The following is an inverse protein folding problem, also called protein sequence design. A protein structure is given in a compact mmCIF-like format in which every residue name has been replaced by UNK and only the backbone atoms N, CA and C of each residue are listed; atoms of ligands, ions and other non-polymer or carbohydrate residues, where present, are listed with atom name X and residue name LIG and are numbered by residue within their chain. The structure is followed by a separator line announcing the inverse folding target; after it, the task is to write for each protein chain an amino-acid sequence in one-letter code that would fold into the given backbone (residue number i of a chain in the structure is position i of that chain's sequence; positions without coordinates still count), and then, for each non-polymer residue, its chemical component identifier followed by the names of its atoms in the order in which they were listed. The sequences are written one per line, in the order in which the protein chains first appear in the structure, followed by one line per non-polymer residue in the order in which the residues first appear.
data_IF_312547502259
#
_entry.id   IF_312547502259
#
_cell.length_a   1.000
_cell.length_b   1.000
_cell.length_c   1.000
_cell.angle_alpha   90.00
_cell.angle_beta   90.00
_cell.angle_gamma   90.00
#
_symmetry.space_group_name_H-M   'P 1'
#
loop_
_entity.id
_entity.type
_entity.pdbx_description
1 polymer ?
#
# COMPACT_ATOMS: atom_id res chain seq x y z
N UNK A 1 48.02 -11.24 10.80
CA UNK A 1 46.65 -10.90 11.33
C UNK A 1 46.64 -9.37 11.08
N UNK A 2 45.14 -9.29 10.37
CA UNK A 2 44.52 -8.05 10.40
C UNK A 2 43.74 -8.58 9.04
N UNK A 3 43.34 -8.92 8.50
CA UNK A 3 41.75 -9.18 7.78
C UNK A 3 40.86 -9.47 7.99
N UNK A 4 39.50 -9.63 8.87
CA UNK A 4 38.28 -9.18 8.93
C UNK A 4 37.84 -8.32 9.50
N UNK A 5 37.59 -7.28 8.66
CA UNK A 5 36.49 -6.11 8.56
C UNK A 5 35.66 -5.40 7.49
N UNK A 6 35.71 -6.10 6.35
CA UNK A 6 35.24 -5.26 5.08
C UNK A 6 34.09 -6.04 4.40
N UNK A 7 33.73 -6.60 5.21
CA UNK A 7 32.40 -7.30 4.42
C UNK A 7 30.92 -7.48 5.23
N UNK A 8 30.79 -5.73 5.55
CA UNK A 8 29.56 -5.45 6.20
C UNK A 8 28.50 -4.24 5.73
N UNK A 9 28.92 -3.79 3.84
CA UNK A 9 28.51 -2.65 3.65
C UNK A 9 27.74 -3.47 1.87
N UNK A 10 27.35 -4.48 2.19
CA UNK A 10 26.74 -4.82 1.06
C UNK A 10 24.92 -4.10 1.28
N UNK A 11 25.12 -3.47 0.20
CA UNK A 11 23.75 -2.35 0.18
C UNK A 11 22.58 -2.40 0.47
N UNK A 12 22.17 -1.74 1.64
CA UNK A 12 20.65 -1.09 1.90
C UNK A 12 20.40 -0.99 0.65
N UNK A 13 20.08 -1.11 -0.73
CA UNK A 13 19.53 -0.69 -1.46
C UNK A 13 18.63 -0.16 -1.20
N UNK A 14 18.68 1.52 -1.31
CA UNK A 14 17.50 2.77 -0.53
C UNK A 14 16.34 2.49 -1.31
N UNK A 15 15.64 1.59 -1.02
CA UNK A 15 13.95 2.26 -1.31
C UNK A 15 13.58 3.40 -1.30
N UNK A 16 12.80 4.08 -2.53
CA UNK A 16 11.98 5.58 -2.21
C UNK A 16 10.78 5.10 -2.69
N UNK A 17 9.99 6.02 -1.51
CA UNK A 17 8.33 6.25 -2.02
C UNK A 17 8.19 6.97 -2.72
N UNK A 18 7.49 7.62 -3.69
CA UNK A 18 6.71 8.21 -4.46
C UNK A 18 5.41 8.10 -5.07
N UNK A 19 4.72 9.40 -5.92
CA UNK A 19 3.26 9.10 -5.66
C UNK A 19 3.60 8.14 -6.89
N UNK A 20 2.59 7.08 -7.66
CA UNK A 20 2.16 6.38 -8.58
C UNK A 20 1.97 7.30 -9.86
N UNK A 21 2.38 6.64 -11.18
CA UNK A 21 2.52 7.56 -12.73
C UNK A 21 1.71 6.37 -13.26
N UNK A 22 0.99 6.56 -14.32
CA UNK A 22 0.30 5.91 -15.35
C UNK A 22 1.24 5.08 -16.04
N UNK A 23 3.25 5.47 -15.96
CA UNK A 23 3.53 4.35 -16.56
C UNK A 23 4.34 3.18 -15.42
N UNK A 24 3.62 3.05 -14.20
CA UNK A 24 3.33 2.22 -13.13
C UNK A 24 2.59 1.35 -13.65
N UNK A 25 1.52 1.32 -14.21
CA UNK A 25 0.58 0.53 -14.69
C UNK A 25 0.65 -0.56 -14.83
N UNK A 26 1.67 -1.38 -15.45
CA UNK A 26 2.27 -2.43 -15.77
C UNK A 26 2.56 -3.76 -14.80
N UNK A 27 3.86 -2.56 -14.34
CA UNK A 27 3.94 -3.39 -12.60
C UNK A 27 3.00 -3.26 -11.59
N UNK A 28 2.51 -2.68 -11.20
CA UNK A 28 1.07 -2.66 -10.45
C UNK A 28 0.08 -3.61 -10.87
N UNK A 29 0.15 -4.14 -11.98
CA UNK A 29 -1.05 -5.13 -12.38
C UNK A 29 -0.41 -6.60 -11.68
N UNK A 30 1.04 -6.74 -12.27
CA UNK A 30 1.39 -8.14 -11.77
C UNK A 30 1.49 -8.20 -10.17
N UNK A 31 2.12 -6.71 -10.03
CA UNK A 31 1.73 -6.88 -8.33
C UNK A 31 0.44 -7.03 -7.44
N UNK A 32 -0.49 -6.73 -8.42
CA UNK A 32 -2.10 -6.72 -7.67
C UNK A 32 -2.35 -8.30 -7.65
N UNK A 33 -1.87 -9.18 -8.77
CA UNK A 33 -2.10 -10.63 -9.15
C UNK A 33 -1.65 -10.98 -7.97
N UNK A 34 -0.40 -10.99 -7.50
CA UNK A 34 0.40 -11.40 -6.05
C UNK A 34 -0.50 -10.63 -4.95
N UNK A 35 -1.49 -10.06 -4.72
CA UNK A 35 -2.34 -9.76 -3.98
C UNK A 35 -3.77 -10.78 -3.72
N UNK A 36 -3.98 -11.31 -5.03
CA UNK A 36 -5.04 -11.79 -4.81
C UNK A 36 -6.11 -11.40 -6.13
N UNK A 37 -6.09 -10.37 -6.78
CA UNK A 37 -6.23 -9.69 -7.70
C UNK A 37 -6.08 -9.49 -9.16
N UNK A 38 -5.63 -10.33 -10.04
CA UNK A 38 -5.06 -10.67 -11.18
C UNK A 38 -6.40 -9.68 -11.79
N UNK A 39 -5.48 -8.50 -13.20
CA UNK A 39 -6.13 -7.53 -13.61
C UNK A 39 -5.08 -7.72 -14.89
N UNK A 40 -5.86 -7.24 -16.66
CA UNK A 40 -4.91 -6.70 -17.32
C UNK A 40 -4.57 -5.35 -17.60
N UNK A 41 -3.25 -5.00 -18.22
CA UNK A 41 -3.12 -3.78 -17.75
C UNK A 41 -3.36 -2.56 -18.14
N UNK A 42 -4.18 -2.86 -19.15
CA UNK A 42 -5.21 -1.87 -20.07
C UNK A 42 -6.29 -1.04 -18.53
N UNK A 43 -6.75 -2.05 -18.51
CA UNK A 43 -7.81 -1.94 -17.22
C UNK A 43 -6.96 -1.77 -16.04
N UNK A 44 -6.13 -1.83 -15.77
CA UNK A 44 -5.05 -1.23 -14.50
C UNK A 44 -5.07 0.03 -14.79
N UNK A 45 -4.43 0.45 -15.90
CA UNK A 45 -3.99 1.79 -16.36
C UNK A 45 -5.10 2.51 -16.46
N UNK A 46 -6.51 2.37 -17.22
CA UNK A 46 -7.46 3.17 -16.95
C UNK A 46 -7.89 3.55 -15.61
N UNK A 47 -7.86 2.34 -14.79
CA UNK A 47 -8.24 2.87 -13.10
C UNK A 47 -7.51 3.71 -12.57
N UNK A 48 -6.22 3.21 -12.57
CA UNK A 48 -5.09 3.97 -11.96
C UNK A 48 -5.26 5.49 -12.03
N UNK A 49 -5.12 5.85 -13.69
CA UNK A 49 -5.87 7.19 -14.38
C UNK A 49 -6.88 7.63 -13.58
N UNK A 50 -7.92 7.11 -13.39
CA UNK A 50 -9.06 7.72 -12.58
C UNK A 50 -8.59 8.19 -10.91
N UNK A 51 -7.70 7.06 -10.32
CA UNK A 51 -7.65 7.17 -9.36
C UNK A 51 -6.46 8.88 -9.51
N UNK A 52 -5.27 9.09 -10.08
CA UNK A 52 -4.72 9.79 -9.98
C UNK A 52 -5.54 11.15 -9.72
N UNK A 53 -6.65 11.28 -10.93
CA UNK A 53 -7.16 12.69 -11.33
C UNK A 53 -7.80 12.68 -9.83
N UNK A 54 -8.26 12.33 -8.82
CA UNK A 54 -9.29 12.17 -7.78
C UNK A 54 -8.31 12.70 -7.13
N UNK A 55 -8.85 14.15 -5.94
CA UNK A 55 -7.89 14.62 -5.03
C UNK A 55 -7.99 14.02 -3.70
N UNK A 56 -9.24 12.94 -3.60
CA UNK A 56 -8.98 12.44 -2.32
C UNK A 56 -8.33 10.71 -1.92
N UNK A 57 -7.91 10.41 -3.29
CA UNK A 57 -7.28 9.48 -3.41
C UNK A 57 -5.58 9.37 -3.41
N UNK A 58 -4.53 8.85 -2.90
CA UNK A 58 -3.76 8.31 -2.56
C UNK A 58 -2.82 7.07 -3.38
N UNK A 59 -2.34 6.92 -4.25
CA UNK A 59 -1.42 5.81 -4.76
C UNK A 59 -0.25 6.15 -4.58
N UNK A 60 0.50 5.23 -3.82
CA UNK A 60 2.02 5.22 -3.75
C UNK A 60 2.87 4.04 -4.24
N UNK A 61 4.06 3.99 -4.70
CA UNK A 61 4.77 3.29 -5.51
C UNK A 61 5.73 3.21 -4.09
N UNK A 62 7.15 2.01 -4.38
CA UNK A 62 8.18 1.69 -3.50
C UNK A 62 9.05 1.52 -4.45
N UNK A 63 10.22 2.13 -4.92
CA UNK A 63 11.12 1.53 -5.73
C UNK A 63 12.39 1.17 -4.96
N UNK A 64 12.98 0.34 -6.28
CA UNK A 64 14.24 -0.27 -5.80
C UNK A 64 15.22 1.18 -6.59
N UNK A 65 16.38 1.13 -6.21
CA UNK A 65 17.43 1.81 -6.62
C UNK A 65 17.87 1.47 -8.05
N UNK A 66 17.61 0.60 -8.70
CA UNK A 66 17.00 0.19 -9.92
C UNK A 66 16.09 0.60 -10.68
N UNK A 67 15.06 1.43 -9.94
CA UNK A 67 14.08 1.92 -10.38
C UNK A 67 12.48 0.79 -10.77
N UNK A 68 13.53 -0.05 -10.06
CA UNK A 68 11.63 -1.39 -10.32
C UNK A 68 10.71 -1.18 -8.57
N UNK A 69 9.71 -0.77 -9.36
CA UNK A 69 8.64 -1.00 -8.13
C UNK A 69 8.34 -2.39 -7.84
N UNK A 70 8.67 -2.10 -6.49
CA UNK A 70 8.67 -3.52 -5.47
C UNK A 70 7.45 -3.97 -4.44
N UNK A 71 6.18 -2.61 -4.88
CA UNK A 71 5.26 -2.59 -4.06
C UNK A 71 4.31 -1.18 -4.35
N UNK A 72 3.00 -1.18 -3.54
CA UNK A 72 2.42 0.06 -3.85
C UNK A 72 1.10 -0.25 -2.28
N UNK A 73 1.03 1.03 -1.94
CA UNK A 73 -0.42 1.63 -1.61
C UNK A 73 -1.68 2.38 -1.93
N UNK A 74 -2.68 1.89 -1.82
CA UNK A 74 -3.63 2.63 -2.21
C UNK A 74 -4.50 3.53 -1.13
N UNK A 75 -4.69 4.27 -0.78
CA UNK A 75 -5.78 4.84 0.42
C UNK A 75 -6.22 5.95 -0.22
N UNK A 76 -7.88 6.40 0.41
CA UNK A 76 -8.64 7.46 0.16
C UNK A 76 -9.35 8.02 0.99
N UNK A 77 -9.70 9.18 0.85
CA UNK A 77 -10.23 10.14 1.77
C UNK A 77 -11.88 9.53 2.07
N UNK A 78 -12.61 9.52 2.75
CA UNK A 78 -13.86 8.70 3.48
C UNK A 78 -14.58 9.81 4.15
N UNK A 79 -15.34 10.34 3.50
CA UNK A 79 -16.53 11.66 3.92
C UNK A 79 -17.58 10.54 4.01
N UNK A 80 -18.13 10.65 4.96
CA UNK A 80 -19.70 9.78 5.90
C UNK A 80 -20.38 10.96 6.41
N UNK A 81 -21.72 10.26 6.76
CA UNK A 81 -22.50 11.15 6.82
C UNK A 81 -22.30 10.82 9.08
N UNK A 82 -22.00 9.73 9.19
CA UNK A 82 -21.91 8.97 10.73
C UNK A 82 -20.62 9.31 12.01
N UNK A 83 -19.87 9.84 10.86
CA UNK A 83 -18.06 10.10 11.33
C UNK A 83 -17.52 10.97 10.49
N UNK A 84 -16.61 11.60 11.67
CA UNK A 84 -15.92 12.47 10.92
C UNK A 84 -14.71 11.82 9.33
N UNK A 85 -13.98 12.79 8.84
CA UNK A 85 -13.78 12.47 7.33
C UNK A 85 -12.03 11.84 7.83
N UNK A 86 -12.31 10.27 7.15
CA UNK A 86 -10.92 9.62 7.63
C UNK A 86 -10.41 8.68 7.11
N UNK A 87 -8.88 8.44 6.84
CA UNK A 87 -8.39 7.87 6.08
C UNK A 87 -8.57 6.09 5.72
N UNK A 88 -8.76 5.57 4.77
CA UNK A 88 -8.92 4.25 4.61
C UNK A 88 -8.01 3.69 3.29
N UNK A 89 -7.08 2.45 3.78
CA UNK A 89 -6.23 1.86 3.37
C UNK A 89 -7.03 0.89 2.29
N UNK A 90 -6.61 0.95 0.75
CA UNK A 90 -7.81 -0.03 0.13
C UNK A 90 -6.70 -1.14 -0.26
N UNK A 91 -5.76 -0.60 -0.35
CA UNK A 91 -4.99 -1.80 -0.72
C UNK A 91 -3.23 -1.22 -0.42
N UNK A 92 -2.57 -2.86 -0.24
CA UNK A 92 -0.70 -2.50 0.07
C UNK A 92 -0.68 -4.26 -0.59
N UNK A 93 0.80 -4.32 -1.01
CA UNK A 93 1.03 -5.29 -1.82
C UNK A 93 2.69 -4.94 -1.74
N UNK A 94 3.56 -5.83 -1.00
CA UNK A 94 5.31 -5.64 -1.15
C UNK A 94 5.65 -7.19 -1.97
N UNK A 95 6.63 -6.73 -2.56
CA UNK A 95 7.02 -8.10 -3.71
C UNK A 95 7.56 -9.08 -2.71
N UNK A 96 6.96 -10.45 -3.20
CA UNK A 96 7.38 -11.16 -2.25
C UNK A 96 9.08 -11.51 -1.71
N UNK A 97 10.08 -11.10 -2.57
CA UNK A 97 11.38 -11.56 -2.56
C UNK A 97 11.89 -10.02 -1.85
N UNK A 98 11.12 -8.99 -1.74
CA UNK A 98 11.39 -7.65 -1.16
C UNK A 98 10.82 -7.89 0.52
N UNK A 99 9.70 -8.64 0.77
CA UNK A 99 9.18 -8.77 1.89
C UNK A 99 9.81 -8.50 2.90
N UNK A 100 9.41 -8.08 4.55
CA UNK A 100 10.61 -8.35 5.77
C UNK A 100 11.43 -7.29 6.43
N UNK A 101 11.48 -6.11 5.00
CA UNK A 101 12.44 -5.01 4.76
C UNK A 101 12.07 -3.97 5.39
N UNK A 102 10.77 -3.69 5.87
CA UNK A 102 9.93 -2.42 6.37
C UNK A 102 9.21 -1.78 5.67
N UNK A 103 9.66 -2.50 4.06
CA UNK A 103 8.80 -1.45 3.11
C UNK A 103 7.21 -1.18 2.96
N UNK A 104 6.40 -2.12 3.75
CA UNK A 104 4.95 -2.08 3.85
C UNK A 104 5.02 -0.90 5.01
N UNK A 105 5.64 -1.01 5.65
CA UNK A 105 5.04 -0.13 7.60
C UNK A 105 5.82 1.08 7.03
N UNK A 106 6.61 1.43 6.05
CA UNK A 106 7.31 2.88 5.31
C UNK A 106 5.90 3.36 4.32
N UNK A 107 5.34 2.58 3.53
CA UNK A 107 4.23 3.02 2.58
C UNK A 107 2.90 3.42 3.80
N UNK A 108 2.64 2.73 4.77
CA UNK A 108 1.59 2.94 5.73
C UNK A 108 1.61 4.31 6.27
N UNK A 109 3.05 4.63 6.93
CA UNK A 109 3.53 6.01 7.79
C UNK A 109 3.18 6.97 6.68
N UNK A 110 3.63 6.81 5.11
CA UNK A 110 3.33 7.87 4.61
C UNK A 110 1.78 8.11 4.27
N UNK A 111 0.99 6.79 4.15
CA UNK A 111 -0.68 7.48 4.28
C UNK A 111 -0.99 8.05 5.41
N UNK A 112 -0.49 7.77 6.93
CA UNK A 112 -0.65 8.43 7.84
C UNK A 112 -0.09 9.77 7.73
N UNK A 113 0.88 10.41 7.18
CA UNK A 113 1.54 11.68 7.11
C UNK A 113 0.60 12.42 5.84
N UNK A 114 -0.12 11.65 4.65
CA UNK A 114 -1.14 12.59 4.29
C UNK A 114 -2.22 12.68 4.96
N UNK A 115 -2.82 11.62 5.46
CA UNK A 115 -3.88 11.78 6.24
C UNK A 115 -4.13 13.18 7.19
N UNK A 116 -2.66 12.99 8.18
CA UNK A 116 -2.34 14.18 9.13
C UNK A 116 -2.72 15.51 8.23
N UNK A 117 -1.88 15.37 7.01
CA UNK A 117 -1.57 16.85 6.69
C UNK A 117 -3.27 17.29 5.69
N UNK A 118 -4.10 16.56 5.96
CA UNK A 118 -5.48 16.91 5.36
C UNK A 118 -6.21 16.94 6.88
N UNK A 119 -6.06 16.72 7.45
CA UNK A 119 -6.76 16.95 8.93
C UNK A 119 -7.36 15.65 8.98
N UNK A 120 -7.99 14.86 8.61
CA UNK A 120 -8.25 13.37 8.84
C UNK A 120 -8.35 12.82 10.14
N UNK A 121 -9.18 12.61 10.67
CA UNK A 121 -9.36 11.92 12.04
C UNK A 121 -8.78 11.00 12.61
N UNK A 122 -8.64 10.05 11.42
CA UNK A 122 -7.89 8.54 12.01
C UNK A 122 -7.19 7.67 10.42
N UNK A 123 -7.01 6.85 10.61
CA UNK A 123 -6.30 5.61 9.22
C UNK A 123 -7.16 4.45 9.51
N UNK A 124 -7.95 4.07 8.62
CA UNK A 124 -8.35 2.55 8.98
C UNK A 124 -7.91 1.80 8.02
N UNK A 125 -8.45 0.52 7.80
CA UNK A 125 -7.92 -0.94 6.89
C UNK A 125 -8.99 -1.69 7.03
N UNK A 126 -9.08 -2.19 6.25
CA UNK A 126 -9.90 -3.31 5.98
C UNK A 126 -9.29 -4.48 5.94
N UNK A 127 -8.93 -5.80 6.58
CA UNK A 127 -8.50 -6.96 6.21
C UNK A 127 -8.82 -8.27 6.19
N UNK A 128 -9.27 -8.80 4.99
CA UNK A 128 -10.01 -10.31 4.73
C UNK A 128 -9.63 -11.17 6.29
N UNK A 129 -10.25 -11.50 6.70
CA UNK A 129 -10.01 -12.80 7.95
C UNK A 129 -9.06 -14.04 7.47
N UNK A 130 -8.97 -14.17 6.45
CA UNK A 130 -7.93 -15.47 6.12
C UNK A 130 -7.10 -14.82 5.80
N UNK A 131 -6.79 -13.61 5.60
CA UNK A 131 -5.13 -12.70 5.47
C UNK A 131 -4.62 -13.10 6.73
N UNK A 132 -4.66 -14.46 7.51
CA UNK A 132 -3.82 -14.00 8.72
C UNK A 132 -2.35 -13.58 9.29
N UNK A 133 -1.82 -12.99 8.15
CA UNK A 133 -0.65 -12.34 8.24
C UNK A 133 -0.60 -11.15 8.20
N UNK A 134 -1.64 -10.65 7.68
CA UNK A 134 -1.81 -9.03 7.80
C UNK A 134 -1.94 -8.67 9.28
N UNK A 135 -2.84 -9.34 9.99
CA UNK A 135 -3.16 -9.15 11.31
C UNK A 135 -2.08 -8.70 12.21
N UNK A 136 -1.00 -9.51 12.38
CA UNK A 136 -0.19 -8.86 12.87
C UNK A 136 0.49 -7.99 12.45
N UNK A 137 0.71 -7.87 10.82
CA UNK A 137 1.68 -6.57 10.49
C UNK A 137 0.70 -5.04 10.94
N UNK A 138 -0.97 -4.88 10.96
CA UNK A 138 -1.05 -4.14 11.14
C UNK A 138 -1.11 -3.62 13.00
N UNK A 139 -1.22 -4.96 13.63
CA UNK A 139 -1.44 -4.14 14.88
C UNK A 139 -0.02 -3.79 15.78
N UNK A 140 1.56 -4.39 14.94
CA UNK A 140 2.59 -3.94 14.86
C UNK A 140 3.04 -2.53 14.47
N UNK A 141 1.99 -2.47 13.43
CA UNK A 141 2.10 -0.69 13.15
C UNK A 141 0.98 0.25 13.87
N UNK A 142 0.06 -0.24 15.09
CA UNK A 142 -0.12 0.43 15.84
C UNK A 142 -1.47 0.77 15.52
N UNK A 143 -2.25 -0.24 14.56
CA UNK A 143 -3.71 -0.15 14.23
C UNK A 143 -4.59 -1.38 15.58
N UNK A 144 -5.51 -0.86 15.83
CA UNK A 144 -5.92 -1.81 16.97
C UNK A 144 -7.47 -2.25 16.20
N UNK A 145 -7.58 -3.73 16.48
CA UNK A 145 -9.07 -4.77 15.97
C UNK A 145 -10.26 -3.70 16.32
N UNK A 146 -10.80 -3.28 15.88
CA UNK A 146 -12.22 -2.24 16.23
C UNK A 146 -13.43 -3.74 16.28
N UNK A 147 -13.53 -4.07 15.06
CA UNK A 147 -14.80 -5.14 14.61
C UNK A 147 -14.72 -6.28 13.42
N UNK A 148 -15.32 -7.29 13.41
CA UNK A 148 -15.23 -8.18 12.02
C UNK A 148 -16.78 -7.33 11.73
N UNK A 149 -16.86 -7.86 10.19
CA UNK A 149 -17.98 -7.39 9.79
C UNK A 149 -17.59 -8.78 8.13
N UNK A 150 -18.93 -8.48 7.77
CA UNK A 150 -19.48 -8.99 6.59
C UNK A 150 -19.77 -8.36 5.31
N UNK A 151 -18.97 -8.61 4.65
CA UNK A 151 -19.48 -7.97 3.09
C UNK A 151 -20.32 -8.70 2.53
N UNK A 152 -21.85 -7.90 1.77
CA UNK A 152 -22.42 -8.16 1.01
C UNK A 152 -21.93 -7.28 -0.88
N UNK A 153 -22.49 -8.40 -1.65
CA UNK A 153 -22.33 -7.95 -3.20
C UNK A 153 -23.60 -8.71 -3.73
N UNK A 154 -23.72 -7.14 -4.76
CA UNK A 154 -25.12 -7.59 -5.44
C UNK A 154 -24.52 -6.98 -6.81
N UNK A 155 -24.63 -7.73 -8.13
CA UNK A 155 -24.32 -7.22 -9.03
C UNK A 155 -25.56 -7.04 -9.95
N UNK A 156 -25.20 -5.71 -10.47
CA UNK A 156 -26.05 -4.77 -11.07
C UNK A 156 -25.76 -4.83 -12.50
N UNK A 157 -26.97 -4.93 -13.31
CA UNK A 157 -26.87 -5.61 -14.84
C UNK A 157 -27.23 -4.06 -15.19
#
# INVERSE_FOLDING_TARGET
MKNQEIDSLAGKATATIRKATANDAPRLAELSAVLGYPVETDVLARRLARLLAHPQHLVLVTDTSDNLVVGWIEAREQDVLVADCFGEIVGLVVAADHRGRGLGRRLVEEVEHWARARGLAWVSVRSNIARTESHPFYERAGYAHEKTQHAYRKYLR
#
